data_IF_004394315057
#
_entry.id   IF_004394315057
#
_cell.length_a   1.000
_cell.length_b   1.000
_cell.length_c   1.000
_cell.angle_alpha   90.00
_cell.angle_beta   90.00
_cell.angle_gamma   90.00
#
_symmetry.space_group_name_H-M   'P 1'
#
loop_
_entity.id
_entity.type
_entity.pdbx_description
1 polymer ?
#
# COMPACT_ATOMS: atom_id res chain seq x y z
N UNK A 1 44.32 6.90 -8.27
CA UNK A 1 43.43 5.65 -7.79
C UNK A 1 42.45 5.98 -7.58
N UNK A 2 42.31 6.92 -6.19
CA UNK A 2 40.89 7.27 -5.34
C UNK A 2 39.58 7.69 -6.45
N UNK A 3 39.77 8.43 -7.47
CA UNK A 3 38.80 9.34 -8.45
C UNK A 3 37.88 8.23 -9.32
N UNK A 4 38.84 7.07 -9.60
CA UNK A 4 37.52 6.24 -11.00
C UNK A 4 36.46 5.41 -9.76
N UNK A 5 37.19 4.77 -8.19
CA UNK A 5 35.96 4.29 -7.58
C UNK A 5 34.80 5.17 -6.88
N UNK A 6 35.57 6.75 -6.66
CA UNK A 6 34.14 7.24 -5.78
C UNK A 6 33.18 7.40 -7.35
N UNK A 7 33.85 8.09 -8.68
CA UNK A 7 32.56 8.09 -9.83
C UNK A 7 31.42 6.36 -9.85
N UNK A 8 32.42 5.32 -9.90
CA UNK A 8 31.65 4.31 -9.76
C UNK A 8 30.59 4.04 -8.72
N UNK A 9 31.03 4.41 -7.41
CA UNK A 9 30.03 4.53 -6.57
C UNK A 9 28.56 5.20 -6.59
N UNK A 10 28.87 7.05 -7.09
CA UNK A 10 28.02 7.69 -7.65
C UNK A 10 26.95 7.29 -8.95
N UNK A 11 28.09 6.43 -9.55
CA UNK A 11 26.98 6.14 -10.55
C UNK A 11 25.89 4.93 -9.83
N UNK A 12 26.62 4.24 -9.75
CA UNK A 12 25.59 2.95 -9.05
C UNK A 12 24.67 3.96 -7.65
N UNK A 13 25.08 4.43 -6.98
CA UNK A 13 24.21 4.89 -6.35
C UNK A 13 22.69 5.80 -6.98
N UNK A 14 23.19 6.79 -7.89
CA UNK A 14 22.15 7.27 -8.73
C UNK A 14 21.24 6.45 -9.98
N UNK A 15 22.41 5.23 -10.18
CA UNK A 15 21.50 4.26 -11.08
C UNK A 15 20.42 3.25 -10.29
N UNK A 16 20.44 2.88 -9.29
CA UNK A 16 19.73 2.15 -7.48
C UNK A 16 18.81 3.45 -7.33
N UNK A 17 18.91 4.65 -7.22
CA UNK A 17 18.09 5.78 -7.07
C UNK A 17 16.58 6.01 -7.93
N UNK A 18 17.54 5.96 -9.57
CA UNK A 18 16.54 5.75 -10.56
C UNK A 18 15.55 5.03 -10.51
N UNK A 19 16.44 3.35 -10.78
CA UNK A 19 15.18 2.49 -10.72
C UNK A 19 14.56 2.17 -9.25
N UNK A 20 14.64 2.85 -8.31
CA UNK A 20 13.52 2.73 -6.94
C UNK A 20 12.42 3.87 -7.52
N UNK A 21 13.17 4.78 -7.70
CA UNK A 21 11.69 5.54 -8.34
C UNK A 21 11.19 5.33 -9.76
N UNK A 22 11.86 4.22 -10.02
CA UNK A 22 11.05 3.75 -11.39
C UNK A 22 9.95 3.01 -11.13
N UNK A 23 10.63 2.07 -10.12
CA UNK A 23 9.73 1.18 -9.98
C UNK A 23 8.29 1.54 -8.68
N UNK A 24 8.40 2.68 -8.27
CA UNK A 24 7.26 3.49 -7.31
C UNK A 24 6.96 3.89 -8.31
N UNK A 25 6.82 4.35 -9.16
CA UNK A 25 6.19 5.15 -10.62
C UNK A 25 4.96 3.77 -10.69
N UNK A 26 5.81 2.68 -11.05
CA UNK A 26 4.80 1.98 -11.73
C UNK A 26 3.90 0.82 -10.73
N UNK A 27 4.27 1.26 -9.46
CA UNK A 27 3.52 0.89 -8.11
C UNK A 27 2.25 1.80 -8.62
N UNK A 28 1.94 3.27 -9.26
CA UNK A 28 1.31 4.13 -10.09
C UNK A 28 0.41 3.49 -11.00
N UNK A 29 -0.35 2.14 -10.93
CA UNK A 29 -1.61 2.06 -11.61
C UNK A 29 -2.60 2.06 -10.72
N UNK A 30 -2.64 3.55 -9.93
CA UNK A 30 -3.81 4.12 -9.85
C UNK A 30 -4.82 4.38 -10.25
N UNK A 31 -5.78 3.02 -10.38
CA UNK A 31 -6.88 3.31 -11.38
C UNK A 31 -7.81 4.10 -10.43
N UNK A 32 -8.59 5.16 -11.26
CA UNK A 32 -9.94 5.69 -10.44
C UNK A 32 -10.30 4.95 -9.47
N UNK A 33 -11.03 5.26 -8.51
CA UNK A 33 -11.83 4.60 -7.57
C UNK A 33 -13.03 4.20 -8.40
N UNK A 34 -13.67 4.30 -9.37
CA UNK A 34 -14.76 3.94 -10.08
C UNK A 34 -14.71 2.57 -10.86
N UNK A 35 -12.69 2.78 -11.02
CA UNK A 35 -12.95 1.10 -11.71
C UNK A 35 -12.48 -0.22 -11.29
N UNK A 36 -12.64 0.04 -9.33
CA UNK A 36 -13.42 -0.92 -8.57
C UNK A 36 -14.67 -1.26 -7.93
N UNK A 37 -15.39 -0.70 -9.13
CA UNK A 37 -16.86 -0.23 -9.01
C UNK A 37 -17.37 0.43 -7.77
N UNK A 38 -16.64 1.52 -7.26
CA UNK A 38 -16.90 2.73 -6.59
C UNK A 38 -17.97 3.67 -7.13
N UNK A 39 -19.05 3.81 -6.45
CA UNK A 39 -20.04 5.16 -7.24
C UNK A 39 -19.60 6.43 -6.57
N UNK A 40 -19.53 7.25 -7.39
CA UNK A 40 -19.64 8.49 -6.64
C UNK A 40 -21.27 9.25 -6.10
N UNK A 41 -22.13 8.19 -6.60
CA UNK A 41 -23.32 8.54 -6.35
C UNK A 41 -23.15 8.38 -4.51
N UNK A 42 -22.18 7.15 -3.88
CA UNK A 42 -22.17 7.14 -2.68
C UNK A 42 -20.73 8.40 -1.57
N UNK A 43 -21.68 9.20 -1.06
CA UNK A 43 -21.19 10.67 -0.42
C UNK A 43 -19.99 10.36 -0.06
N UNK A 44 -19.66 9.30 0.94
CA UNK A 44 -18.30 9.17 1.12
C UNK A 44 -17.25 8.85 -0.07
N UNK A 45 -17.28 8.24 -0.83
CA UNK A 45 -16.82 8.15 -1.77
C UNK A 45 -16.71 8.89 -2.92
N UNK A 46 -17.03 9.79 -2.96
CA UNK A 46 -17.21 11.60 -3.49
C UNK A 46 -16.48 11.84 -2.59
N UNK A 47 -16.78 12.04 -1.54
CA UNK A 47 -15.68 13.21 -0.21
C UNK A 47 -14.55 12.98 -0.39
N UNK A 48 -13.93 11.69 -0.49
CA UNK A 48 -12.52 11.05 -0.57
C UNK A 48 -11.87 11.95 -1.75
N UNK A 49 -12.30 11.17 -3.16
CA UNK A 49 -11.70 11.65 -4.52
C UNK A 49 -12.01 13.43 -4.73
N UNK A 50 -12.51 14.05 -3.75
CA UNK A 50 -12.85 15.53 -3.98
C UNK A 50 -11.32 15.94 -2.81
N UNK A 51 -11.17 14.76 -1.84
CA UNK A 51 -9.78 15.21 -0.82
C UNK A 51 -8.54 14.94 -2.06
N UNK A 52 -8.15 13.60 -2.07
CA UNK A 52 -7.37 13.26 -2.21
C UNK A 52 -7.14 12.51 -3.71
N UNK A 53 -8.01 12.95 -4.30
CA UNK A 53 -8.22 12.60 -6.25
C UNK A 53 -8.89 11.18 -6.52
N UNK A 54 -8.93 11.35 -7.90
CA UNK A 54 -9.80 10.18 -8.44
C UNK A 54 -9.38 9.05 -7.80
N UNK A 55 -8.16 8.85 -8.19
CA UNK A 55 -6.82 7.64 -7.45
C UNK A 55 -6.62 7.09 -6.05
N UNK A 56 -6.97 8.26 -5.34
CA UNK A 56 -6.73 8.91 -4.18
C UNK A 56 -5.15 8.93 -4.17
N UNK A 57 -4.46 9.22 -4.99
CA UNK A 57 -3.22 9.82 -5.08
C UNK A 57 -2.22 10.57 -4.76
N UNK A 58 -3.08 11.86 -3.77
CA UNK A 58 -2.86 13.05 -2.91
C UNK A 58 -2.74 12.16 -1.18
N UNK A 59 -3.30 10.90 -1.34
CA UNK A 59 -3.44 10.47 0.01
C UNK A 59 -2.03 10.01 0.37
N UNK A 60 -1.91 10.62 1.93
CA UNK A 60 -0.18 9.87 2.62
C UNK A 60 -0.21 8.55 2.83
N UNK A 61 0.91 7.87 3.15
CA UNK A 61 1.47 6.63 3.25
C UNK A 61 0.84 6.30 4.52
N UNK A 62 0.88 7.09 5.47
CA UNK A 62 0.31 7.36 6.84
C UNK A 62 -1.17 6.92 7.04
N UNK A 63 -1.81 7.42 6.00
CA UNK A 63 -3.45 7.75 5.64
C UNK A 63 -3.77 6.49 5.21
N UNK A 64 -3.25 6.44 4.20
CA UNK A 64 -3.15 5.09 3.57
C UNK A 64 -3.30 3.49 4.30
N UNK A 65 -2.45 3.93 5.23
CA UNK A 65 -2.15 2.49 6.34
C UNK A 65 -3.25 2.48 7.34
N UNK A 66 -3.67 3.49 7.48
CA UNK A 66 -4.02 3.66 8.92
C UNK A 66 -6.08 3.32 7.90
N UNK A 67 -6.55 3.95 7.49
CA UNK A 67 -7.79 3.43 6.32
C UNK A 67 -7.76 2.02 6.05
N UNK A 68 -6.67 1.67 5.27
CA UNK A 68 -6.58 -0.05 4.91
C UNK A 68 -7.00 -0.81 6.02
N UNK A 69 -6.28 -0.25 7.45
CA UNK A 69 -6.48 -1.19 8.72
C UNK A 69 -8.39 -0.98 9.64
N UNK A 70 -8.35 0.26 8.93
CA UNK A 70 -10.12 0.37 9.20
C UNK A 70 -11.33 -0.28 8.79
N UNK A 71 -11.13 0.23 7.33
CA UNK A 71 -11.87 -0.95 5.90
C UNK A 71 -11.85 -2.07 6.31
N UNK A 72 -10.63 -3.00 6.18
CA UNK A 72 -10.91 -4.25 6.77
C UNK A 72 -11.22 -4.51 8.15
N UNK A 73 -11.11 -4.08 9.04
CA UNK A 73 -11.63 -4.15 10.27
C UNK A 73 -13.03 -4.21 10.47
N UNK A 74 -13.61 -3.24 9.71
CA UNK A 74 -14.97 -3.12 9.75
C UNK A 74 -15.82 -4.21 8.85
N UNK A 75 -15.19 -4.38 7.13
CA UNK A 75 -15.62 -5.65 6.50
C UNK A 75 -15.51 -6.94 7.60
N UNK A 76 -14.68 -7.26 8.42
CA UNK A 76 -14.38 -8.28 8.87
C UNK A 76 -15.74 -8.27 10.20
N UNK A 77 -15.45 -7.00 10.56
CA UNK A 77 -16.78 -6.88 11.72
C UNK A 77 -18.54 -7.28 10.63
N UNK A 78 -18.41 -6.63 9.70
CA UNK A 78 -19.87 -7.13 9.23
C UNK A 78 -19.73 -8.36 7.90
N UNK A 79 -18.65 -9.10 7.94
CA UNK A 79 -18.41 -10.33 7.28
C UNK A 79 -19.55 -11.46 8.28
N UNK A 80 -20.17 -12.29 7.51
CA UNK A 80 -21.32 -12.94 8.00
C UNK A 80 -21.03 -14.15 8.72
N UNK A 81 -19.63 -14.04 8.71
CA UNK A 81 -19.31 -15.13 9.29
C UNK A 81 -18.93 -15.22 10.90
N UNK A 82 -19.83 -16.00 11.58
CA UNK A 82 -19.48 -15.99 13.11
C UNK A 82 -18.38 -16.61 13.90
N UNK A 83 -17.37 -16.67 12.59
CA UNK A 83 -16.03 -17.71 12.80
C UNK A 83 -14.93 -16.35 13.09
N UNK A 84 -14.86 -16.76 14.28
CA UNK A 84 -13.42 -16.51 14.84
C UNK A 84 -12.48 -16.41 14.42
N UNK A 85 -11.11 -14.94 13.87
CA UNK A 85 -10.21 -15.48 13.05
C UNK A 85 -9.26 -17.11 13.28
N UNK A 86 -8.72 -17.77 12.43
CA UNK A 86 -8.49 -18.89 12.95
C UNK A 86 -6.80 -19.12 13.68
N UNK A 87 -6.63 -19.73 13.95
CA UNK A 87 -5.02 -20.08 15.30
C UNK A 87 -3.91 -19.73 14.31
N UNK A 88 -3.97 -20.18 13.00
CA UNK A 88 -2.53 -19.59 11.99
C UNK A 88 -2.83 -18.04 11.46
N UNK A 89 -3.79 -17.50 11.51
CA UNK A 89 -3.81 -15.98 11.11
C UNK A 89 -3.48 -15.15 12.65
N UNK A 90 -3.92 -15.91 13.75
CA UNK A 90 -3.18 -15.27 14.85
C UNK A 90 -1.71 -15.43 15.52
N UNK A 91 -1.40 -16.32 14.84
CA UNK A 91 -0.01 -16.85 14.86
C UNK A 91 0.71 -15.62 13.93
N UNK A 92 0.35 -15.56 12.66
CA UNK A 92 1.00 -14.73 11.88
C UNK A 92 0.93 -12.86 12.73
N UNK A 93 -0.15 -12.92 13.05
CA UNK A 93 -0.95 -11.25 13.51
C UNK A 93 0.52 -11.11 14.90
N UNK A 94 0.56 -12.04 15.63
CA UNK A 94 1.57 -11.94 16.61
C UNK A 94 3.20 -11.95 15.62
N UNK A 95 3.80 -12.20 14.84
CA UNK A 95 5.11 -12.09 14.49
C UNK A 95 5.50 -11.12 12.84
N UNK A 96 3.89 -10.31 12.46
CA UNK A 96 4.24 -9.01 11.93
C UNK A 96 5.07 -8.24 12.34
N UNK A 97 5.65 -8.00 13.43
CA UNK A 97 6.76 -7.37 13.71
C UNK A 97 8.04 -8.21 13.21
N UNK A 98 8.63 -9.41 13.00
CA UNK A 98 9.51 -9.73 12.25
C UNK A 98 9.43 -8.75 10.68
N UNK A 99 8.40 -8.15 10.29
CA UNK A 99 8.37 -8.06 8.54
C UNK A 99 8.84 -6.64 8.43
N UNK A 100 9.68 -6.01 7.60
CA UNK A 100 10.43 -4.38 7.63
C UNK A 100 9.02 -4.35 6.94
N UNK A 101 8.49 -2.71 6.64
CA UNK A 101 7.43 -1.71 6.77
C UNK A 101 7.45 -2.41 5.22
N UNK A 102 8.43 -2.22 4.34
CA UNK A 102 7.84 -2.42 2.87
C UNK A 102 7.65 -3.87 2.35
N UNK A 103 7.89 -4.84 3.18
CA UNK A 103 7.59 -6.55 3.37
C UNK A 103 5.87 -6.42 3.65
N UNK A 104 5.13 -5.49 4.28
CA UNK A 104 3.90 -5.18 4.74
C UNK A 104 2.84 -4.74 3.34
N UNK A 105 3.30 -3.71 2.84
CA UNK A 105 2.82 -3.29 1.71
C UNK A 105 3.20 -4.30 0.85
N UNK A 106 4.09 -5.12 0.75
CA UNK A 106 4.11 -6.56 -0.19
C UNK A 106 2.83 -7.45 -0.17
N UNK A 107 2.56 -8.06 1.69
CA UNK A 107 1.72 -8.60 1.86
C UNK A 107 0.74 -8.13 1.98
N UNK A 108 0.20 -7.00 2.20
CA UNK A 108 -1.49 -6.39 1.56
C UNK A 108 -1.63 -6.32 0.32
N UNK A 109 -1.22 -5.73 -0.78
CA UNK A 109 -0.96 -6.49 -1.80
C UNK A 109 -1.41 -7.84 -2.72
N UNK A 110 -0.40 -8.71 -1.81
CA UNK A 110 -0.48 -10.05 -2.35
C UNK A 110 -1.73 -10.87 -1.34
N UNK A 111 -2.58 -10.40 -0.74
CA UNK A 111 -3.81 -11.05 -0.29
C UNK A 111 -5.34 -10.20 -0.77
N UNK A 112 -4.98 -8.91 -1.74
CA UNK A 112 -6.18 -8.49 -2.24
C UNK A 112 -6.38 -8.77 -3.53
N UNK A 113 -5.19 -9.93 -4.06
CA UNK A 113 -4.99 -9.77 -5.82
C UNK A 113 -5.98 -11.32 -6.06
#
# INVERSE_FOLDING_TARGET
>A
MQTLARSRKAFAQTSIRHSIDTHIKDIKMAHPVGYYSLSHDNALIKDMCETWGEGLEKMSESDTLWLIARVAHEAWLESESSIAPSNEAESVLKRLHELKQWEKFALISAMVQ
#
